data_IF_407839713835
#
_entry.id   IF_407839713835
#
_cell.length_a   1.000
_cell.length_b   1.000
_cell.length_c   1.000
_cell.angle_alpha   90.00
_cell.angle_beta   90.00
_cell.angle_gamma   90.00
#
_symmetry.space_group_name_H-M   'P 1'
#
loop_
_entity.id
_entity.type
_entity.pdbx_description
1 polymer ?
#
# COMPACT_ATOMS: atom_id res chain seq x y z
N UNK A 1 24.56 -5.37 -6.15
CA UNK A 1 24.62 -4.16 -5.92
C UNK A 1 23.00 -3.69 -5.14
N UNK A 2 23.31 -2.33 -4.42
CA UNK A 2 22.30 -2.25 -3.37
C UNK A 2 21.25 -1.44 -4.06
N UNK A 3 20.10 -1.50 -3.56
CA UNK A 3 18.82 -1.05 -4.23
C UNK A 3 18.64 0.15 -3.98
N UNK A 4 17.82 1.22 -4.20
CA UNK A 4 17.55 2.34 -4.00
C UNK A 4 17.02 2.36 -2.27
N UNK A 5 16.07 1.20 -2.28
CA UNK A 5 15.69 1.28 -1.24
C UNK A 5 16.65 0.63 0.14
N UNK A 6 17.75 -0.21 -0.05
CA UNK A 6 18.90 -0.19 0.65
C UNK A 6 19.73 0.85 1.37
N UNK A 7 20.09 1.33 -0.04
CA UNK A 7 20.45 3.09 0.30
C UNK A 7 19.60 3.75 1.15
N UNK A 8 18.08 3.84 1.15
CA UNK A 8 17.79 4.82 1.82
C UNK A 8 17.71 4.01 3.40
N UNK A 9 17.96 3.02 3.45
CA UNK A 9 17.81 2.33 4.69
C UNK A 9 19.25 2.98 5.60
N UNK A 10 19.99 2.60 4.71
CA UNK A 10 21.53 2.91 5.30
C UNK A 10 21.83 4.24 5.12
N UNK A 11 21.16 4.65 4.59
CA UNK A 11 21.36 6.35 5.19
C UNK A 11 20.22 6.81 6.54
N UNK A 12 19.40 5.81 6.48
CA UNK A 12 18.56 6.33 8.23
C UNK A 12 19.37 5.94 9.10
N UNK A 13 20.47 4.44 9.11
CA UNK A 13 20.87 3.90 9.84
C UNK A 13 21.85 5.03 10.18
N UNK A 14 23.06 5.87 9.27
CA UNK A 14 23.55 6.50 9.80
C UNK A 14 23.02 7.58 10.45
N UNK A 15 22.37 7.85 9.81
CA UNK A 15 21.49 9.22 11.28
C UNK A 15 21.11 8.71 12.17
N UNK A 16 20.58 7.69 12.67
CA UNK A 16 20.24 7.23 14.08
C UNK A 16 21.16 6.53 14.52
N UNK A 17 22.67 6.52 14.10
CA UNK A 17 23.60 6.51 14.89
C UNK A 17 24.19 7.49 14.95
N UNK A 18 24.16 8.73 14.22
CA UNK A 18 25.16 9.77 14.05
C UNK A 18 26.11 10.22 13.97
N UNK A 19 26.09 8.98 12.81
CA UNK A 19 27.54 8.85 11.94
C UNK A 19 27.43 10.48 11.28
N UNK A 20 29.10 10.81 11.19
CA UNK A 20 29.33 11.72 10.50
C UNK A 20 30.21 10.87 9.30
N UNK A 21 30.53 11.75 7.92
CA UNK A 21 30.70 11.17 6.84
C UNK A 21 31.88 10.20 6.96
N UNK A 22 33.09 10.79 7.74
CA UNK A 22 34.12 10.16 8.04
C UNK A 22 34.13 8.83 8.43
N UNK A 23 33.58 9.02 9.70
CA UNK A 23 33.36 7.31 10.57
C UNK A 23 32.53 6.39 10.05
N UNK A 24 31.55 7.20 8.94
CA UNK A 24 30.85 6.39 8.11
C UNK A 24 31.86 5.48 6.91
N UNK A 25 32.71 6.63 6.64
CA UNK A 25 33.23 5.81 5.24
C UNK A 25 34.86 4.93 6.12
N UNK A 26 34.85 5.11 6.95
CA UNK A 26 36.10 4.32 8.26
C UNK A 26 35.17 2.73 8.34
N UNK A 27 34.40 3.30 8.88
CA UNK A 27 33.28 1.53 9.05
C UNK A 27 33.22 0.58 7.47
N UNK A 28 32.86 1.64 6.45
CA UNK A 28 33.00 1.20 5.01
C UNK A 28 34.15 0.40 4.51
N UNK A 29 35.10 1.02 4.83
CA UNK A 29 36.96 1.07 4.19
C UNK A 29 37.16 -0.04 5.18
N UNK A 30 36.92 -0.43 6.76
CA UNK A 30 37.41 -1.06 7.85
C UNK A 30 36.58 -2.85 7.08
N UNK A 31 35.51 -3.09 6.95
CA UNK A 31 34.83 -3.58 7.48
C UNK A 31 34.52 -4.44 5.67
N UNK A 32 34.09 -3.83 5.08
CA UNK A 32 33.80 -3.86 3.41
C UNK A 32 34.68 -3.53 2.41
N UNK A 33 35.83 -3.30 2.83
CA UNK A 33 37.22 -2.32 1.99
C UNK A 33 36.70 -1.41 0.33
N UNK A 34 35.36 -1.11 0.86
CA UNK A 34 34.40 -0.09 0.04
C UNK A 34 34.44 1.72 0.15
N UNK A 35 35.03 2.67 -0.30
CA UNK A 35 34.53 3.71 -0.12
C UNK A 35 33.36 4.41 -0.07
N UNK A 36 32.21 3.72 -1.18
CA UNK A 36 31.23 4.01 -0.53
C UNK A 36 29.84 2.69 -0.39
N UNK A 37 28.84 3.35 -0.16
CA UNK A 37 27.84 2.53 -0.17
C UNK A 37 27.22 1.51 -1.65
N UNK A 38 27.57 2.21 -2.78
CA UNK A 38 27.13 1.72 -4.01
C UNK A 38 28.58 0.98 -4.12
N UNK A 39 29.56 0.83 -3.58
CA UNK A 39 30.04 -0.57 -4.03
C UNK A 39 29.85 -1.69 -3.25
N UNK A 40 28.93 -2.04 -2.10
CA UNK A 40 28.46 -3.05 -1.05
C UNK A 40 28.04 -3.90 -2.22
N UNK A 41 28.40 -5.43 -1.98
CA UNK A 41 27.36 -6.40 -2.39
C UNK A 41 26.46 -6.59 -1.73
N UNK A 42 25.11 -7.42 -2.39
CA UNK A 42 23.85 -7.35 -1.66
C UNK A 42 24.17 -8.45 -0.45
N UNK A 43 25.03 -8.93 -0.20
CA UNK A 43 25.66 -9.54 1.21
C UNK A 43 25.83 -8.32 2.25
N UNK A 44 27.17 -7.90 1.77
CA UNK A 44 27.55 -6.69 2.38
C UNK A 44 26.25 -5.78 3.24
N UNK A 45 25.48 -5.57 2.41
CA UNK A 45 24.46 -4.88 2.86
C UNK A 45 23.71 -5.12 4.06
N UNK A 46 22.75 -6.35 3.73
CA UNK A 46 22.34 -7.25 4.56
C UNK A 46 23.30 -7.38 5.90
N UNK A 47 24.11 -7.76 5.73
CA UNK A 47 25.13 -7.78 7.06
C UNK A 47 25.37 -6.66 7.64
N UNK A 48 25.87 -5.05 6.82
CA UNK A 48 25.61 -3.86 7.54
C UNK A 48 24.43 -3.65 8.35
N UNK A 49 23.48 -3.79 7.62
CA UNK A 49 21.78 -3.05 8.21
C UNK A 49 21.31 -4.30 9.63
N UNK A 50 22.09 -5.26 9.41
CA UNK A 50 21.71 -6.16 10.61
C UNK A 50 22.49 -5.71 11.91
N UNK A 51 23.83 -5.42 11.63
CA UNK A 51 24.40 -4.53 12.24
C UNK A 51 23.84 -3.72 12.97
N UNK A 52 23.60 -2.62 11.99
CA UNK A 52 23.22 -1.71 12.62
C UNK A 52 21.62 -1.77 13.72
N UNK A 53 20.90 -2.58 13.32
CA UNK A 53 19.46 -3.52 14.51
C UNK A 53 20.10 -3.62 15.75
N UNK A 54 21.49 -4.49 15.51
CA UNK A 54 21.74 -4.40 16.85
C UNK A 54 22.71 -3.60 17.45
N UNK A 55 22.87 -2.42 16.90
CA UNK A 55 23.66 -1.13 17.91
C UNK A 55 22.08 -0.47 17.93
N UNK A 56 20.86 -0.98 17.84
CA UNK A 56 19.61 -0.18 17.97
C UNK A 56 19.21 0.62 17.33
N UNK A 57 19.34 0.17 15.70
CA UNK A 57 18.60 0.75 14.73
C UNK A 57 16.87 0.62 14.45
N UNK A 58 15.87 1.38 14.84
CA UNK A 58 15.16 0.94 14.38
C UNK A 58 14.75 1.37 13.29
N UNK A 59 14.57 0.49 12.02
CA UNK A 59 13.71 0.79 10.66
C UNK A 59 12.13 0.73 10.58
N UNK A 60 11.87 1.93 11.07
CA UNK A 60 10.08 1.94 11.25
C UNK A 60 9.93 1.81 9.32
N UNK A 61 8.94 0.84 9.79
CA UNK A 61 8.00 0.73 8.58
C UNK A 61 7.41 2.14 8.39
N UNK A 62 7.53 2.85 7.14
CA UNK A 62 6.86 4.40 6.94
C UNK A 62 5.38 4.34 6.87
N UNK A 63 4.75 5.02 8.19
CA UNK A 63 3.28 5.14 8.19
C UNK A 63 2.98 6.21 6.94
N UNK A 64 3.97 6.93 6.53
CA UNK A 64 3.60 7.82 5.43
C UNK A 64 4.28 7.98 4.53
N UNK A 65 3.32 7.66 3.21
CA UNK A 65 3.95 7.96 1.87
C UNK A 65 4.44 6.51 0.96
N UNK A 66 3.69 5.53 1.48
CA UNK A 66 4.50 4.61 0.08
C UNK A 66 4.01 4.66 -1.08
N UNK A 67 4.59 5.15 -2.46
CA UNK A 67 3.97 4.60 -3.50
C UNK A 67 3.04 3.96 -3.73
N UNK A 68 1.53 3.84 -3.06
CA UNK A 68 0.48 3.12 -2.64
C UNK A 68 0.55 1.70 -3.35
N UNK A 69 0.96 1.29 -2.18
CA UNK A 69 1.13 -0.42 -3.36
C UNK A 69 0.35 -1.58 -2.01
N UNK A 70 -0.71 -1.77 -3.18
CA UNK A 70 -2.07 -2.12 -2.56
C UNK A 70 -3.64 -0.98 -3.29
N UNK A 71 -4.37 -1.58 -2.44
CA UNK A 71 -6.13 -1.08 -2.74
C UNK A 71 -5.67 0.09 -3.14
N UNK A 72 -4.45 1.24 -3.06
CA UNK A 72 -4.61 2.55 -3.22
C UNK A 72 -4.13 3.12 -4.31
N UNK A 73 -3.75 2.37 -5.05
CA UNK A 73 -2.56 2.73 -6.52
C UNK A 73 -3.70 3.81 -7.12
N UNK A 74 -2.91 4.65 -7.60
CA UNK A 74 -3.74 5.59 -8.54
C UNK A 74 -5.02 6.04 -8.01
N UNK A 75 -5.69 6.25 -6.68
CA UNK A 75 -6.75 6.15 -6.32
C UNK A 75 -6.64 7.72 -4.79
N UNK A 76 -8.17 7.97 -5.16
CA UNK A 76 -7.98 9.31 -4.38
C UNK A 76 -8.63 8.91 -3.13
N UNK A 77 -8.25 9.62 -2.00
CA UNK A 77 -8.74 9.40 -0.15
C UNK A 77 -9.92 9.47 -0.11
N UNK A 78 -10.68 9.06 0.44
CA UNK A 78 -11.84 9.31 1.14
C UNK A 78 -11.64 10.26 2.63
N UNK A 79 -12.83 11.07 2.26
CA UNK A 79 -12.91 12.01 3.67
C UNK A 79 -13.03 10.63 4.09
N UNK A 80 -13.11 11.54 5.99
CA UNK A 80 -12.50 10.41 6.79
C UNK A 80 -14.38 9.90 7.39
N UNK A 81 -15.35 10.63 7.16
CA UNK A 81 -16.81 10.64 7.36
C UNK A 81 -17.32 9.46 6.16
N UNK A 82 -16.49 9.08 5.64
CA UNK A 82 -16.99 8.10 4.16
C UNK A 82 -16.19 7.48 4.51
N UNK A 83 -15.05 7.14 5.05
CA UNK A 83 -14.04 5.83 5.48
C UNK A 83 -14.67 4.74 5.91
N UNK A 84 -15.98 4.69 6.58
CA UNK A 84 -16.46 3.11 7.27
C UNK A 84 -16.98 2.76 6.38
N UNK A 85 -17.61 3.35 5.21
CA UNK A 85 -18.80 2.84 4.00
C UNK A 85 -17.86 2.08 3.07
N UNK A 86 -16.82 3.20 3.15
CA UNK A 86 -15.74 2.50 1.55
C UNK A 86 -14.95 1.51 2.30
N UNK A 87 -14.83 1.33 3.45
CA UNK A 87 -13.95 -0.18 4.55
C UNK A 87 -15.08 -1.28 4.16
N UNK A 88 -16.60 -0.77 4.18
CA UNK A 88 -17.92 -1.99 4.01
C UNK A 88 -17.47 -2.63 2.64
N UNK A 89 -17.20 -1.75 1.77
CA UNK A 89 -17.55 -1.71 0.30
C UNK A 89 -16.12 -3.13 0.14
N UNK A 90 -15.33 -2.58 -0.03
CA UNK A 90 -13.51 -3.21 0.23
C UNK A 90 -13.68 -4.56 0.57
N UNK A 91 -14.47 -4.70 2.01
CA UNK A 91 -14.96 -6.28 2.38
C UNK A 91 -15.64 -6.98 1.35
N UNK A 92 -16.86 -6.35 0.64
CA UNK A 92 -17.47 -7.22 0.14
C UNK A 92 -17.01 -7.86 -1.09
N UNK A 93 -16.72 -6.46 -1.48
CA UNK A 93 -15.45 -6.56 -2.86
C UNK A 93 -14.44 -7.92 -2.64
N UNK A 94 -13.83 -7.81 -1.73
CA UNK A 94 -12.83 -9.05 -1.39
C UNK A 94 -13.47 -10.55 -0.85
N UNK A 95 -14.74 -10.54 -0.44
CA UNK A 95 -15.80 -11.59 -0.27
C UNK A 95 -16.05 -12.59 -1.77
N UNK A 96 -17.10 -11.35 -2.67
CA UNK A 96 -16.69 -11.70 -3.99
C UNK A 96 -15.78 -12.13 -4.31
N UNK A 97 -14.53 -11.60 -4.30
CA UNK A 97 -13.13 -11.81 -5.04
C UNK A 97 -12.84 -13.52 -5.16
N UNK A 98 -13.60 -13.83 -3.89
CA UNK A 98 -13.18 -15.09 -3.61
C UNK A 98 -13.81 -16.00 -4.17
N UNK A 99 -14.92 -15.63 -5.14
CA UNK A 99 -15.70 -16.47 -6.33
C UNK A 99 -14.65 -16.34 -7.46
N UNK A 100 -13.74 -16.14 -7.73
CA UNK A 100 -13.47 -15.30 -9.18
C UNK A 100 -12.67 -14.34 -9.48
N UNK A 101 -11.83 -14.62 -10.74
CA UNK A 101 -10.72 -13.26 -11.07
C UNK A 101 -12.07 -12.11 -11.40
N UNK A 102 -11.98 -11.27 -11.03
CA UNK A 102 -12.71 -9.85 -11.73
C UNK A 102 -13.41 -8.90 -10.76
N UNK A 103 -13.50 -9.54 -9.12
CA UNK A 103 -14.50 -8.79 -8.08
C UNK A 103 -13.79 -8.57 -7.28
N UNK A 104 -12.53 -8.57 -6.84
CA UNK A 104 -11.37 -8.53 -5.80
C UNK A 104 -11.25 -7.07 -5.73
N UNK A 105 -11.67 -6.15 -6.19
CA UNK A 105 -10.85 -4.68 -5.73
C UNK A 105 -12.21 -3.60 -6.04
N UNK A 106 -11.72 -2.44 -5.44
CA UNK A 106 -12.62 -1.30 -5.63
C UNK A 106 -12.81 -0.84 -7.01
N UNK A 107 -12.39 -1.82 -8.22
CA UNK A 107 -12.24 -0.90 -9.59
C UNK A 107 -14.03 -1.74 -9.77
N UNK A 108 -13.92 -2.79 -9.26
CA UNK A 108 -15.38 -3.46 -9.36
C UNK A 108 -16.34 -2.56 -8.67
N UNK A 109 -16.09 -2.18 -7.98
CA UNK A 109 -17.52 -1.40 -7.24
C UNK A 109 -17.62 0.22 -7.84
N UNK A 110 -16.56 0.79 -8.60
CA UNK A 110 -16.45 1.48 -9.43
C UNK A 110 -17.59 1.08 -10.71
N UNK A 111 -17.40 0.54 -11.34
CA UNK A 111 -18.39 -0.06 -12.16
C UNK A 111 -19.52 -0.27 -11.61
N UNK A 112 -20.08 -0.72 -10.82
CA UNK A 112 -21.59 -0.94 -10.66
C UNK A 112 -21.35 0.78 -9.85
N UNK A 113 -20.87 1.72 -9.36
CA UNK A 113 -21.51 2.81 -9.16
C UNK A 113 -21.16 3.24 -11.20
N UNK A 114 -20.54 3.30 -11.69
CA UNK A 114 -20.91 3.72 -13.09
C UNK A 114 -22.04 3.47 -13.61
N UNK A 115 -22.83 1.70 -13.53
CA UNK A 115 -24.13 1.34 -13.94
C UNK A 115 -24.78 2.03 -13.19
N UNK A 116 -24.91 2.14 -12.29
CA UNK A 116 -25.45 2.99 -11.39
C UNK A 116 -26.16 4.15 -11.50
N UNK A 117 -25.13 5.14 -11.55
CA UNK A 117 -25.34 6.97 -11.52
C UNK A 117 -24.72 7.58 -12.72
N UNK A 118 -24.21 7.05 -13.82
CA UNK A 118 -23.51 7.21 -14.75
C UNK A 118 -23.82 6.50 -15.97
N UNK A 119 -24.54 5.90 -16.19
CA UNK A 119 -25.37 5.02 -17.01
C UNK A 119 -25.90 5.65 -18.80
N UNK A 120 -24.95 5.47 -19.88
CA UNK A 120 -25.06 6.56 -20.88
C UNK A 120 -24.11 7.37 -21.01
N UNK A 121 -22.75 7.58 -19.51
CA UNK A 121 -21.98 8.49 -19.84
C UNK A 121 -20.62 7.56 -20.62
N UNK A 122 -20.29 7.93 -21.72
CA UNK A 122 -18.90 7.45 -22.38
C UNK A 122 -17.59 8.05 -21.60
N UNK A 123 -16.70 7.74 -21.59
CA UNK A 123 -15.46 8.43 -20.92
C UNK A 123 -15.02 8.22 -19.85
N UNK A 124 -16.19 8.80 -19.01
CA UNK A 124 -16.77 8.58 -17.64
C UNK A 124 -15.57 7.95 -16.71
N UNK A 125 -14.47 8.28 -16.01
CA UNK A 125 -13.60 7.75 -14.83
C UNK A 125 -14.37 7.90 -13.41
N UNK A 126 -14.95 6.58 -12.99
CA UNK A 126 -15.38 7.38 -11.54
C UNK A 126 -14.80 6.23 -10.44
N UNK A 127 -14.75 7.32 -9.14
CA UNK A 127 -14.04 6.64 -8.36
C UNK A 127 -14.99 6.68 -7.32
N UNK A 128 -15.56 5.47 -6.44
CA UNK A 128 -16.18 4.98 -5.29
C UNK A 128 -15.87 6.33 -4.50
N UNK A 129 -14.92 6.70 -4.27
CA UNK A 129 -14.55 7.67 -3.02
C UNK A 129 -14.80 8.98 -3.38
N UNK A 130 -15.56 9.29 -4.87
CA UNK A 130 -15.60 10.69 -4.52
C UNK A 130 -17.32 10.44 -4.51
N UNK A 131 -18.23 9.56 -4.40
CA UNK A 131 -19.60 9.42 -4.16
C UNK A 131 -19.86 9.79 -2.76
N UNK A 132 -21.02 10.74 -2.73
CA UNK A 132 -21.82 11.25 -1.75
C UNK A 132 -22.16 9.95 -0.74
N UNK A 133 -22.48 10.35 0.70
CA UNK A 133 -22.98 8.93 1.53
C UNK A 133 -23.75 7.94 1.14
N UNK A 134 -25.10 9.17 0.49
CA UNK A 134 -26.41 8.28 -0.01
C UNK A 134 -25.94 7.41 -0.77
N UNK A 135 -24.76 7.77 -2.38
CA UNK A 135 -24.24 7.14 -3.58
C UNK A 135 -23.80 6.00 -2.70
N UNK A 136 -22.54 6.14 -1.87
CA UNK A 136 -22.11 4.92 -0.99
C UNK A 136 -23.19 3.94 -0.55
N UNK A 137 -24.30 4.06 -0.05
CA UNK A 137 -24.99 3.98 1.09
C UNK A 137 -25.99 2.41 -0.15
N UNK A 138 -26.33 3.37 -1.76
CA UNK A 138 -26.68 2.35 -2.71
C UNK A 138 -25.91 1.55 -3.59
N UNK A 139 -24.22 1.96 -3.00
CA UNK A 139 -23.32 0.79 -3.90
C UNK A 139 -23.35 -0.70 -2.87
N UNK A 140 -23.18 -0.20 -1.95
CA UNK A 140 -23.00 -0.99 -0.57
C UNK A 140 -24.30 -1.94 -0.88
N UNK A 141 -25.54 -1.60 -0.71
CA UNK A 141 -26.66 -2.21 -1.35
C UNK A 141 -26.73 -3.42 -2.14
N UNK A 142 -26.55 -2.65 -3.39
CA UNK A 142 -25.79 -3.67 -4.48
C UNK A 142 -24.95 -4.62 -4.53
N UNK A 143 -23.77 -3.90 -3.73
CA UNK A 143 -22.87 -5.49 -3.61
C UNK A 143 -23.09 -6.26 -2.55
N UNK A 144 -23.57 -6.27 -1.39
CA UNK A 144 -24.55 -6.93 -0.43
C UNK A 144 -25.96 -7.94 -1.22
N UNK A 145 -26.76 -7.45 -2.34
CA UNK A 145 -27.20 -8.36 -3.33
C UNK A 145 -26.77 -9.28 -3.87
N UNK A 146 -25.42 -8.17 -4.45
CA UNK A 146 -24.90 -9.66 -5.50
C UNK A 146 -23.95 -10.44 -4.29
N UNK A 147 -23.38 -10.13 -3.23
CA UNK A 147 -22.81 -11.51 -2.21
C UNK A 147 -24.27 -12.15 -1.49
N UNK A 148 -25.39 -12.07 -1.57
CA UNK A 148 -26.76 -13.00 -1.71
C UNK A 148 -26.91 -13.76 -2.91
N UNK A 149 -26.65 -13.09 -4.17
CA UNK A 149 -26.79 -13.88 -5.22
C UNK A 149 -25.95 -14.69 -5.44
N UNK A 150 -25.20 -14.62 -5.07
CA UNK A 150 -23.61 -15.65 -5.72
C UNK A 150 -23.44 -16.70 -4.39
N UNK A 151 -24.20 -16.93 -3.08
CA UNK A 151 -24.28 -17.40 -2.34
C UNK A 151 -22.82 -17.46 -1.54
N UNK A 152 -22.10 -16.12 -1.59
CA UNK A 152 -20.91 -16.26 -1.06
C UNK A 152 -20.27 -16.76 0.36
N UNK A 153 -19.38 -17.71 0.51
CA UNK A 153 -19.42 -18.27 1.71
C UNK A 153 -18.79 -17.21 3.11
N UNK A 154 -19.22 -17.22 4.13
CA UNK A 154 -18.99 -16.06 5.10
C UNK A 154 -19.69 -14.70 5.03
N UNK A 155 -20.45 -14.51 3.82
CA UNK A 155 -21.18 -13.44 4.00
C UNK A 155 -22.44 -13.27 5.40
N UNK A 156 -22.27 -12.75 6.22
CA UNK A 156 -23.44 -12.56 7.39
C UNK A 156 -23.87 -11.10 7.41
N UNK A 157 -25.29 -11.03 7.35
CA UNK A 157 -25.75 -9.67 6.99
C UNK A 157 -26.26 -8.54 8.42
#
# INVERSE_FOLDING_TARGET
>A
MPTRTDLAKIHIAKKELGLDDDAYREILQGRYGVTSSKGMSDADVRDFLSHCVLMGVEFRKNKSGSPSSGIWQGRPHPAADRKPMINKIIKLCDLLGQLGEGKTFLRYADGVAKNMFFRGQDNVEIFVEHLDHQQLHKVVTALVLQCKRERVKGFVE
#
